data_IF_454433195112
#
_entry.id   IF_454433195112
#
_cell.length_a   1.000
_cell.length_b   1.000
_cell.length_c   1.000
_cell.angle_alpha   90.00
_cell.angle_beta   90.00
_cell.angle_gamma   90.00
#
_symmetry.space_group_name_H-M   'P 1'
#
loop_
_entity.id
_entity.type
_entity.pdbx_description
1 polymer ?
#
# COMPACT_ATOMS: atom_id res chain seq x y z
N UNK A 1 -10.64 5.78 17.47
CA UNK A 1 -11.53 6.93 16.79
C UNK A 1 -11.42 6.67 15.47
N UNK A 2 -11.97 6.61 14.11
CA UNK A 2 -12.13 6.69 13.22
C UNK A 2 -12.01 8.46 12.66
N UNK A 3 -10.90 8.78 11.85
CA UNK A 3 -10.86 9.71 11.21
C UNK A 3 -11.41 9.75 9.53
N UNK A 4 -12.29 10.45 8.93
CA UNK A 4 -12.68 10.78 7.73
C UNK A 4 -11.97 11.38 6.50
N UNK A 5 -11.74 10.69 5.84
CA UNK A 5 -10.81 12.04 4.60
C UNK A 5 -11.58 11.92 3.31
N UNK A 6 -11.61 13.01 2.38
CA UNK A 6 -11.90 12.85 1.31
C UNK A 6 -9.99 12.87 0.65
N UNK A 7 -10.17 11.92 -0.21
CA UNK A 7 -9.19 12.62 -1.29
C UNK A 7 -9.78 12.71 -2.73
N UNK A 8 -9.03 13.90 -3.50
CA UNK A 8 -10.05 14.03 -4.53
C UNK A 8 -8.45 14.84 -5.00
N UNK A 9 -9.11 15.08 -6.74
CA UNK A 9 -8.45 15.79 -7.86
C UNK A 9 -8.48 17.29 -7.85
N UNK A 10 -10.01 17.17 -7.07
CA UNK A 10 -10.45 18.49 -7.36
C UNK A 10 -11.60 18.83 -6.03
N UNK A 11 -11.07 19.62 -5.06
CA UNK A 11 -12.13 19.36 -4.14
C UNK A 11 -13.35 20.57 -3.77
N UNK A 12 -13.49 21.60 -5.22
CA UNK A 12 -14.33 22.26 -5.49
C UNK A 12 -15.74 21.66 -6.11
N UNK A 13 -15.41 20.48 -6.88
CA UNK A 13 -16.43 19.88 -7.55
C UNK A 13 -16.83 18.26 -7.50
N UNK A 14 -15.51 17.82 -6.58
CA UNK A 14 -15.45 16.29 -5.90
C UNK A 14 -15.93 15.12 -6.78
N UNK A 15 -15.08 14.97 -8.19
CA UNK A 15 -15.80 14.56 -9.80
C UNK A 15 -15.42 12.81 -8.73
N UNK A 16 -16.50 12.26 -9.32
CA UNK A 16 -16.99 10.70 -8.94
C UNK A 16 -16.00 9.65 -9.10
N UNK A 17 -15.59 9.95 -10.25
CA UNK A 17 -14.17 9.01 -11.08
C UNK A 17 -13.02 9.36 -10.42
N UNK A 18 -12.40 10.31 -9.46
CA UNK A 18 -11.39 10.99 -9.16
C UNK A 18 -11.66 11.38 -7.19
N UNK A 19 -12.72 10.85 -6.56
CA UNK A 19 -12.69 11.45 -5.82
C UNK A 19 -12.95 9.92 -4.71
N UNK A 20 -12.32 9.47 -3.53
CA UNK A 20 -12.23 8.95 -2.72
C UNK A 20 -12.97 9.21 -1.24
N UNK A 21 -13.26 8.37 -0.27
CA UNK A 21 -13.84 8.79 0.86
C UNK A 21 -13.28 7.76 1.43
N UNK A 22 -12.64 8.08 2.76
CA UNK A 22 -11.87 6.97 2.90
C UNK A 22 -11.61 7.43 5.10
N UNK A 23 -12.30 6.30 5.37
CA UNK A 23 -12.47 6.10 6.76
C UNK A 23 -11.32 5.67 7.60
N UNK A 24 -9.89 6.00 8.26
CA UNK A 24 -8.64 5.24 8.72
C UNK A 24 -8.85 5.66 10.31
N UNK A 25 -7.76 4.60 11.06
CA UNK A 25 -7.59 4.89 12.43
C UNK A 25 -6.33 5.33 12.62
N UNK A 26 -5.34 5.99 11.82
CA UNK A 26 -4.42 7.06 11.79
C UNK A 26 -4.74 8.52 12.37
N UNK A 27 -4.20 8.52 13.39
CA UNK A 27 -3.84 10.09 13.75
C UNK A 27 -3.34 11.14 13.29
N UNK A 28 -3.88 12.20 13.53
CA UNK A 28 -3.40 13.28 12.59
C UNK A 28 -2.21 13.96 13.85
N UNK A 29 -0.89 14.15 13.03
CA UNK A 29 0.22 14.69 13.96
C UNK A 29 -0.33 15.72 14.58
N UNK A 30 0.73 15.94 15.60
CA UNK A 30 0.42 16.55 16.80
C UNK A 30 -1.07 16.27 17.67
N UNK A 31 -2.22 15.33 17.37
CA UNK A 31 -3.45 15.62 18.17
C UNK A 31 -2.95 13.97 19.27
N UNK A 32 -3.23 14.79 20.21
CA UNK A 32 -3.40 14.06 21.89
C UNK A 32 -3.44 12.42 21.38
N UNK A 33 -4.04 11.67 21.05
CA UNK A 33 -4.11 10.22 20.58
C UNK A 33 -3.10 9.65 19.87
N UNK A 34 -2.34 10.91 19.29
CA UNK A 34 -0.85 9.75 18.55
C UNK A 34 0.49 9.73 19.26
N UNK A 35 0.30 10.39 20.71
CA UNK A 35 0.94 9.61 21.80
C UNK A 35 0.76 8.39 22.08
N UNK A 36 -0.55 8.26 21.93
CA UNK A 36 -0.50 6.29 22.28
C UNK A 36 -1.12 6.16 21.55
N UNK A 37 -0.30 5.65 20.09
CA UNK A 37 -0.83 4.82 19.16
C UNK A 37 0.53 4.20 18.68
N UNK A 38 0.15 3.20 18.79
CA UNK A 38 0.88 2.24 18.07
C UNK A 38 1.55 2.40 16.77
N UNK A 39 0.71 2.94 15.83
CA UNK A 39 0.82 3.57 14.50
C UNK A 39 1.48 4.85 14.89
N UNK A 40 2.48 5.55 13.81
CA UNK A 40 2.68 6.40 13.60
C UNK A 40 1.97 7.26 12.97
N UNK A 41 1.68 8.63 13.49
CA UNK A 41 0.39 9.53 12.77
C UNK A 41 0.63 10.15 11.58
N UNK A 42 -0.35 10.22 10.69
CA UNK A 42 -0.28 10.32 9.19
C UNK A 42 -0.70 11.96 8.94
N UNK A 43 -0.36 12.44 7.86
CA UNK A 43 -0.88 13.45 7.37
C UNK A 43 -1.92 13.52 6.64
N UNK A 44 -2.24 14.23 5.70
CA UNK A 44 -3.27 14.01 4.53
C UNK A 44 -2.12 13.16 3.03
N UNK A 45 -1.54 13.98 3.13
CA UNK A 45 -0.48 13.07 2.22
C UNK A 45 -0.12 11.69 2.14
N UNK A 46 0.08 11.23 3.47
CA UNK A 46 0.46 10.12 4.11
C UNK A 46 -0.61 8.75 4.08
N UNK A 47 -1.82 9.52 4.36
CA UNK A 47 -3.14 8.92 3.93
C UNK A 47 -3.40 8.24 2.80
N UNK A 48 -2.83 9.60 1.45
CA UNK A 48 -3.25 9.60 0.44
C UNK A 48 -2.17 7.95 -0.16
N UNK A 49 -0.75 8.78 0.12
CA UNK A 49 0.11 7.78 -0.21
C UNK A 49 -0.28 6.12 0.06
N UNK A 50 -0.48 5.40 1.24
CA UNK A 50 -0.79 4.25 1.95
C UNK A 50 -2.40 4.07 1.33
N UNK A 51 -3.08 4.85 0.92
CA UNK A 51 -4.33 4.30 0.00
C UNK A 51 -4.19 3.94 -1.03
N UNK A 52 -3.44 4.55 -2.06
CA UNK A 52 -3.05 4.48 -3.45
C UNK A 52 -2.22 2.92 -3.20
N UNK A 53 -1.59 2.49 -2.30
CA UNK A 53 -0.60 1.59 -2.78
C UNK A 53 -1.81 -0.22 -2.62
N UNK A 54 -3.17 0.39 -2.62
CA UNK A 54 -4.12 -0.94 -2.39
C UNK A 54 -3.82 -1.23 -4.10
N UNK A 55 -3.70 -0.47 -5.33
CA UNK A 55 -3.22 -1.18 -6.58
C UNK A 55 -2.38 -1.97 -6.82
N UNK A 56 -1.58 -1.73 -5.96
CA UNK A 56 0.02 -2.73 -5.91
C UNK A 56 -0.64 -4.39 -5.35
N UNK A 57 -1.39 -4.19 -4.56
CA UNK A 57 -2.68 -5.80 -4.17
C UNK A 57 -2.82 -5.90 -5.41
N UNK A 58 -3.32 -5.80 -6.47
CA UNK A 58 -4.09 -6.32 -7.51
C UNK A 58 -2.65 -6.32 -8.26
N UNK A 59 -1.70 -5.64 -8.57
CA UNK A 59 -1.30 -6.08 -9.81
C UNK A 59 0.24 -7.17 -9.01
N UNK A 60 0.21 -7.18 -7.99
CA UNK A 60 0.82 -8.22 -7.25
C UNK A 60 0.32 -10.01 -8.11
N UNK A 61 -0.90 -9.80 -7.57
CA UNK A 61 -1.66 -11.11 -7.42
C UNK A 61 -2.02 -11.12 -9.49
N UNK A 62 -1.97 -9.90 -10.07
CA UNK A 62 -1.63 -10.71 -12.15
C UNK A 62 -0.46 -11.54 -11.57
N UNK A 63 0.82 -11.06 -11.30
CA UNK A 63 2.19 -11.93 -11.34
C UNK A 63 2.58 -12.82 -10.78
N UNK A 64 1.39 -13.36 -9.94
CA UNK A 64 1.31 -14.28 -8.52
C UNK A 64 0.54 -15.23 -9.19
N UNK A 65 -0.52 -15.08 -10.01
CA UNK A 65 -1.63 -15.97 -11.08
C UNK A 65 -0.70 -16.61 -12.63
N UNK A 66 -0.34 -15.28 -12.96
CA UNK A 66 -0.04 -15.39 -14.50
C UNK A 66 1.91 -16.18 -14.41
N UNK A 67 2.58 -15.49 -13.77
CA UNK A 67 3.87 -16.28 -13.92
C UNK A 67 4.09 -17.26 -12.99
N UNK A 68 3.94 -16.89 -11.67
CA UNK A 68 3.88 -17.55 -10.55
C UNK A 68 3.15 -19.32 -10.82
N UNK A 69 2.24 -19.57 -11.79
CA UNK A 69 1.27 -20.65 -12.04
C UNK A 69 0.06 -20.64 -11.29
N UNK A 70 -0.09 -19.85 -10.06
CA UNK A 70 -1.25 -19.94 -9.04
C UNK A 70 -2.85 -19.80 -10.20
N UNK A 71 -3.26 -19.72 -11.05
CA UNK A 71 -4.17 -19.72 -12.21
C UNK A 71 -4.57 -20.73 -13.08
N UNK A 72 -2.88 -21.67 -13.22
CA UNK A 72 -2.45 -23.28 -14.19
C UNK A 72 -3.82 -24.37 -13.58
N UNK A 73 -4.03 -25.15 -14.28
CA UNK A 73 -4.68 -26.37 -13.93
C UNK A 73 -3.99 -27.48 -12.96
N UNK A 74 -4.82 -27.70 -11.88
CA UNK A 74 -4.01 -28.35 -11.05
C UNK A 74 -4.76 -29.36 -10.38
N UNK A 75 -4.52 -30.46 -10.85
CA UNK A 75 -5.02 -32.09 -10.70
C UNK A 75 -4.15 -32.61 -9.17
N UNK A 76 -4.40 -31.58 -8.21
CA UNK A 76 -4.28 -31.72 -7.02
C UNK A 76 -5.42 -32.38 -5.70
N UNK A 77 -4.96 -32.56 -4.87
CA UNK A 77 -6.41 -32.98 -3.51
C UNK A 77 -5.89 -31.44 -2.67
N UNK A 78 -7.03 -30.97 -2.03
CA UNK A 78 -7.55 -29.43 -1.38
C UNK A 78 -5.73 -29.15 -0.89
N UNK A 79 -5.89 -30.21 -0.16
CA UNK A 79 -4.02 -30.10 1.08
C UNK A 79 -2.95 -29.58 -0.08
N UNK A 80 -3.00 -30.23 -1.13
CA UNK A 80 -1.96 -30.00 -1.84
C UNK A 80 -2.01 -28.54 -2.33
N UNK A 81 -3.42 -28.31 -3.21
CA UNK A 81 -3.70 -27.03 -3.49
C UNK A 81 -3.23 -25.86 -2.34
N UNK A 82 -3.79 -25.88 -1.34
CA UNK A 82 -3.00 -24.90 0.12
C UNK A 82 -1.55 -24.93 0.16
N UNK A 83 -0.88 -26.09 0.11
CA UNK A 83 0.35 -25.82 0.15
C UNK A 83 0.80 -25.07 -0.95
N UNK A 84 0.43 -25.60 -2.18
CA UNK A 84 0.85 -24.99 -3.65
C UNK A 84 0.94 -23.14 -3.14
N UNK A 85 -0.59 -22.70 -2.88
CA UNK A 85 -0.96 -21.51 -2.35
C UNK A 85 -0.03 -20.71 -1.51
N UNK A 86 0.58 -22.07 -0.86
CA UNK A 86 1.58 -21.26 0.19
C UNK A 86 2.57 -20.73 -0.41
N UNK A 87 2.88 -22.18 -1.05
CA UNK A 87 4.58 -22.04 -2.43
C UNK A 87 4.49 -20.59 -2.86
N UNK A 88 4.01 -20.43 -3.59
CA UNK A 88 3.58 -19.43 -4.65
C UNK A 88 3.51 -17.40 -3.74
N UNK A 89 2.74 -17.78 -2.89
CA UNK A 89 3.37 -16.67 -2.03
C UNK A 89 4.51 -16.62 -1.65
N UNK A 90 5.03 -17.98 -0.69
CA UNK A 90 6.51 -17.39 -0.58
C UNK A 90 7.32 -16.98 -1.50
N UNK A 91 6.87 -17.58 -2.48
CA UNK A 91 8.18 -17.43 -3.94
C UNK A 91 8.06 -15.92 -4.48
N UNK A 92 6.51 -15.41 -4.49
CA UNK A 92 6.77 -13.71 -4.77
C UNK A 92 7.01 -13.36 -3.87
N UNK A 93 7.14 -13.28 -2.19
CA UNK A 93 7.52 -12.74 -1.42
C UNK A 93 8.67 -12.25 -1.59
N UNK A 94 9.58 -13.47 -1.67
CA UNK A 94 11.19 -13.91 -1.95
C UNK A 94 11.69 -12.88 -3.40
N UNK A 95 10.70 -12.87 -4.41
CA UNK A 95 11.08 -12.09 -5.57
C UNK A 95 11.46 -10.87 -5.26
N UNK A 96 10.02 -10.36 -4.73
CA UNK A 96 9.99 -8.98 -4.08
C UNK A 96 11.09 -8.44 -3.21
N UNK A 97 11.68 -9.34 -2.41
CA UNK A 97 12.62 -8.86 -1.06
C UNK A 97 13.90 -9.16 -2.51
N UNK A 98 14.14 -9.50 -3.01
CA UNK A 98 15.36 -10.36 -3.91
C UNK A 98 15.25 -8.45 -5.11
N UNK A 99 14.10 -7.86 -5.46
CA UNK A 99 13.76 -6.92 -6.18
C UNK A 99 14.43 -5.39 -5.09
N UNK A 100 14.00 -5.26 -3.72
CA UNK A 100 14.38 -4.27 -3.17
C UNK A 100 15.73 -3.91 -2.65
N UNK A 101 15.99 -5.52 -2.80
CA UNK A 101 17.59 -5.30 -1.89
C UNK A 101 18.52 -5.06 -2.95
N UNK A 102 18.22 -5.15 -4.58
CA UNK A 102 18.81 -4.98 -5.92
C UNK A 102 18.75 -3.36 -6.17
N UNK A 103 17.77 -2.79 -5.99
CA UNK A 103 17.05 -1.55 -6.34
C UNK A 103 16.83 -0.57 -5.01
N UNK A 104 17.69 -0.59 -4.07
CA UNK A 104 17.27 0.32 -2.70
C UNK A 104 17.09 1.33 -3.04
N UNK A 105 15.78 2.44 -1.96
CA UNK A 105 15.10 3.10 -2.26
C UNK A 105 16.59 4.37 -2.33
N UNK A 106 16.17 5.16 -3.21
CA UNK A 106 16.93 6.82 -2.87
C UNK A 106 16.86 7.28 -2.23
N UNK A 107 17.54 7.69 -0.91
CA UNK A 107 17.58 8.51 -0.03
C UNK A 107 16.69 9.95 -0.39
N UNK A 108 15.35 10.28 -0.11
CA UNK A 108 14.55 11.19 -0.22
C UNK A 108 15.64 12.62 -0.05
N UNK A 109 15.71 13.08 -1.14
CA UNK A 109 16.23 15.07 -0.86
C UNK A 109 15.59 16.01 -0.21
N UNK A 110 16.41 15.70 1.21
CA UNK A 110 15.41 16.82 2.34
C UNK A 110 15.76 17.96 1.79
N UNK A 111 14.36 18.27 0.87
CA UNK A 111 14.30 20.16 0.44
C UNK A 111 14.95 20.68 1.50
N UNK A 112 15.92 21.47 1.18
CA UNK A 112 16.30 22.42 2.13
C UNK A 112 15.54 23.69 1.92
N UNK A 113 15.19 24.25 3.25
CA UNK A 113 14.28 25.66 3.23
C UNK A 113 14.40 26.55 2.14
N UNK A 114 14.28 26.86 1.35
CA UNK A 114 14.11 27.61 0.15
C UNK A 114 14.02 29.48 1.28
N UNK A 115 14.79 29.49 1.91
CA UNK A 115 14.23 31.34 1.89
C UNK A 115 14.15 31.93 1.43
N UNK A 116 12.88 32.40 0.91
CA UNK A 116 12.76 33.68 0.24
C UNK A 116 12.67 35.03 1.50
N UNK A 117 13.62 36.12 1.26
CA UNK A 117 13.55 37.10 1.44
C UNK A 117 12.89 37.74 0.61
#
# INVERSE_FOLDING_TARGET
MIRLVVATTDPATLPETSTWYLATNLHRPGSPRAAHSRHPAADLTEVVRLYGLRHWVEQSYKQVKDELGWADFQVRSDTAIRRHQTLVNCAFSFCWNTWFTANPPTPAHSGRPTTRA
#
